data_IF_112959967638
#
_entry.id   IF_112959967638
#
_cell.length_a   1.000
_cell.length_b   1.000
_cell.length_c   1.000
_cell.angle_alpha   90.00
_cell.angle_beta   90.00
_cell.angle_gamma   90.00
#
_symmetry.space_group_name_H-M   'P 1'
#
loop_
_entity.id
_entity.type
_entity.pdbx_description
1 polymer ?
#
# COMPACT_ATOMS: atom_id res chain seq x y z
N UNK A 1 -24.74 -10.48 2.94
CA UNK A 1 -25.59 -9.07 4.01
C UNK A 1 -24.30 -8.21 3.75
N UNK A 2 -24.75 -7.40 2.65
CA UNK A 2 -23.83 -6.18 2.80
C UNK A 2 -24.65 -5.31 3.48
N UNK A 3 -23.84 -4.32 4.35
CA UNK A 3 -24.38 -3.50 5.29
C UNK A 3 -23.98 -2.13 4.89
N UNK A 4 -25.46 -0.71 5.09
CA UNK A 4 -24.97 0.17 4.94
C UNK A 4 -24.36 0.96 5.87
N UNK A 5 -22.76 1.87 5.71
CA UNK A 5 -22.40 1.96 6.68
C UNK A 5 -23.11 3.24 7.47
N UNK A 6 -22.89 3.21 8.59
CA UNK A 6 -23.64 4.45 9.18
C UNK A 6 -22.99 5.37 9.18
N UNK A 7 -23.43 6.96 9.69
CA UNK A 7 -23.18 7.84 8.94
C UNK A 7 -21.96 8.38 9.98
N UNK A 8 -21.96 7.45 11.30
CA UNK A 8 -19.97 8.20 11.56
C UNK A 8 -19.40 6.90 11.16
N UNK A 9 -19.82 5.93 10.41
CA UNK A 9 -18.69 5.35 9.75
C UNK A 9 -18.18 6.27 8.47
N UNK A 10 -19.43 6.51 7.45
CA UNK A 10 -18.96 7.53 6.89
C UNK A 10 -17.88 8.22 6.73
N UNK A 11 -18.32 9.29 8.24
CA UNK A 11 -17.94 10.34 8.50
C UNK A 11 -16.38 10.51 8.63
N UNK A 12 -16.23 8.89 9.55
CA UNK A 12 -14.86 8.17 9.69
C UNK A 12 -13.90 7.94 8.42
N UNK A 13 -14.55 7.18 7.59
CA UNK A 13 -13.71 6.77 6.28
C UNK A 13 -13.38 8.27 5.62
N UNK A 14 -14.47 9.09 5.80
CA UNK A 14 -14.25 10.57 4.59
C UNK A 14 -12.72 11.45 4.92
N UNK A 15 -12.90 11.38 6.35
CA UNK A 15 -11.78 11.99 7.46
C UNK A 15 -10.31 11.48 7.45
N UNK A 16 -10.94 9.83 7.24
CA UNK A 16 -9.40 8.89 6.90
C UNK A 16 -8.73 9.15 5.74
N UNK A 17 -9.31 9.30 4.36
CA UNK A 17 -9.06 9.98 3.07
C UNK A 17 -8.67 11.14 2.96
N UNK A 18 -9.38 12.09 3.25
CA UNK A 18 -9.12 13.30 2.94
C UNK A 18 -8.02 14.38 2.90
N UNK A 19 -7.25 13.64 3.60
CA UNK A 19 -5.70 14.32 3.74
C UNK A 19 -5.30 14.80 2.21
N UNK A 20 -5.52 13.92 1.11
CA UNK A 20 -4.38 14.21 -0.10
C UNK A 20 -4.55 15.52 -0.87
N UNK A 21 -5.34 16.10 -0.50
CA UNK A 21 -5.45 17.93 -0.73
C UNK A 21 -4.39 18.42 -0.50
N UNK A 22 -4.04 18.29 1.20
CA UNK A 22 -3.31 19.34 1.46
C UNK A 22 -1.85 19.22 1.39
N UNK A 23 -1.01 20.59 0.84
CA UNK A 23 0.51 20.88 0.18
C UNK A 23 0.88 20.60 2.00
N UNK A 24 0.79 20.55 2.98
CA UNK A 24 1.37 20.45 4.38
C UNK A 24 0.68 19.36 5.03
N UNK A 25 1.27 18.80 6.01
CA UNK A 25 1.06 18.12 7.22
C UNK A 25 0.50 18.74 8.20
N UNK A 26 -0.61 18.56 8.64
CA UNK A 26 -1.40 19.18 9.68
C UNK A 26 -1.04 18.42 10.98
N UNK A 27 -1.76 19.26 12.00
CA UNK A 27 -0.75 18.35 13.24
C UNK A 27 -1.56 16.98 13.60
N UNK A 28 -2.70 17.02 13.44
CA UNK A 28 -3.07 15.76 13.38
C UNK A 28 -3.59 14.97 12.01
N UNK A 29 -3.10 13.98 11.80
CA UNK A 29 -2.97 13.34 10.56
C UNK A 29 -4.18 12.00 10.31
N UNK A 30 -4.41 11.41 9.53
CA UNK A 30 -4.54 9.69 8.86
C UNK A 30 -2.96 9.02 8.62
N UNK A 31 -2.64 7.80 9.60
CA UNK A 31 -1.45 7.38 8.96
C UNK A 31 -1.67 6.61 7.36
N UNK A 32 -2.70 6.60 6.59
CA UNK A 32 -3.22 6.35 5.13
C UNK A 32 -2.67 7.68 4.36
N UNK A 33 -2.84 8.98 4.93
CA UNK A 33 -2.54 10.34 4.42
C UNK A 33 -0.95 10.63 4.27
N UNK A 34 -0.71 9.96 6.00
CA UNK A 34 0.91 10.20 5.62
C UNK A 34 1.65 8.79 5.06
N UNK A 35 1.31 7.66 4.69
CA UNK A 35 2.15 6.83 3.92
C UNK A 35 1.83 6.90 2.86
N UNK A 36 1.20 7.82 1.76
CA UNK A 36 0.77 7.89 0.43
C UNK A 36 2.02 8.75 0.29
N UNK A 37 1.67 10.13 1.07
CA UNK A 37 2.46 11.47 0.87
C UNK A 37 4.18 10.57 0.66
N UNK A 38 4.39 9.52 1.94
CA UNK A 38 6.09 8.94 1.50
C UNK A 38 5.96 8.14 0.46
N UNK A 39 5.23 7.65 0.09
CA UNK A 39 5.21 6.78 -1.21
C UNK A 39 5.38 7.71 -2.25
N UNK A 40 4.42 8.52 -2.05
CA UNK A 40 4.64 9.37 -3.59
C UNK A 40 6.05 10.26 -3.95
N UNK A 41 6.45 10.65 -2.54
CA UNK A 41 8.13 11.05 -2.13
C UNK A 41 8.80 10.70 -2.68
N UNK A 42 9.33 9.49 -2.21
CA UNK A 42 10.07 8.45 -2.53
C UNK A 42 10.40 7.72 -3.72
N UNK A 43 9.28 8.00 -4.60
CA UNK A 43 8.87 6.91 -5.77
C UNK A 43 8.94 8.43 -6.69
N UNK A 44 9.11 9.46 -6.57
CA UNK A 44 9.36 10.88 -7.06
C UNK A 44 7.39 11.30 -7.57
N UNK A 45 6.76 11.27 -7.42
CA UNK A 45 5.53 10.97 -7.95
C UNK A 45 4.57 12.00 -7.66
N UNK A 46 3.90 13.17 -7.83
CA UNK A 46 3.28 13.87 -7.90
C UNK A 46 2.73 14.03 -6.61
N UNK A 47 2.76 15.09 -5.87
CA UNK A 47 2.28 14.65 -4.21
C UNK A 47 0.98 14.81 -4.18
N UNK A 48 -0.38 15.30 -5.30
CA UNK A 48 -1.39 15.87 -4.96
C UNK A 48 -1.62 14.42 -5.69
N UNK A 49 -1.97 13.67 -7.35
CA UNK A 49 -2.41 13.01 -8.03
C UNK A 49 -1.29 11.99 -8.18
N UNK A 50 -0.80 11.50 -7.38
CA UNK A 50 -0.03 9.88 -7.98
C UNK A 50 0.74 9.90 -8.91
N UNK A 51 0.37 10.74 -10.60
CA UNK A 51 1.09 10.32 -11.36
C UNK A 51 2.78 10.63 -11.33
N UNK A 52 3.30 9.40 -11.93
CA UNK A 52 4.74 10.01 -12.43
C UNK A 52 4.80 10.98 -13.12
N UNK A 53 5.61 12.05 -12.81
CA UNK A 53 6.21 13.23 -13.62
C UNK A 53 6.90 12.96 -14.34
N UNK A 54 6.75 13.18 -15.71
CA UNK A 54 7.92 13.45 -16.97
C UNK A 54 8.72 13.90 -17.04
N UNK A 55 9.92 13.32 -15.93
CA UNK A 55 11.06 14.27 -16.23
C UNK A 55 12.18 13.38 -15.08
N UNK A 56 13.56 13.22 -15.34
CA UNK A 56 14.64 12.63 -14.89
C UNK A 56 14.85 13.13 -13.18
N UNK A 57 13.96 13.04 -12.29
CA UNK A 57 13.82 12.94 -10.66
C UNK A 57 13.23 12.01 -10.28
N UNK A 58 12.02 11.56 -10.95
CA UNK A 58 11.59 10.78 -10.46
C UNK A 58 12.35 9.10 -10.35
N UNK A 59 11.75 8.67 -9.22
CA UNK A 59 12.31 7.16 -8.78
C UNK A 59 11.45 6.08 -8.58
N UNK A 60 10.53 5.93 -10.14
CA UNK A 60 9.20 5.17 -9.83
C UNK A 60 9.86 3.98 -9.48
N UNK A 61 10.99 3.50 -9.23
CA UNK A 61 11.93 1.96 -8.77
C UNK A 61 11.71 1.74 -7.36
N UNK A 62 12.12 3.19 -6.99
CA UNK A 62 12.02 3.15 -4.99
C UNK A 62 11.86 2.28 -4.56
N UNK A 63 12.22 1.23 -3.80
CA UNK A 63 12.44 0.05 -2.97
C UNK A 63 11.46 0.31 -1.32
N UNK A 64 12.01 1.62 -1.03
CA UNK A 64 11.58 2.40 0.44
C UNK A 64 9.89 2.39 -0.02
N UNK A 65 10.40 3.32 -1.21
CA UNK A 65 8.59 4.19 -1.92
C UNK A 65 8.07 2.63 -2.15
N UNK A 66 8.42 1.56 -2.58
CA UNK A 66 7.62 0.33 -3.06
C UNK A 66 7.17 -0.33 -1.78
N UNK A 67 7.56 -0.40 -0.74
CA UNK A 67 7.61 -1.11 0.63
C UNK A 67 6.42 -0.22 1.46
N UNK A 68 6.36 0.75 1.09
CA UNK A 68 5.30 1.85 2.16
C UNK A 68 3.71 1.58 0.88
N UNK A 69 4.33 1.20 -0.39
CA UNK A 69 2.77 1.11 -1.10
C UNK A 69 2.22 -0.20 -0.30
N UNK A 70 3.16 -1.45 -0.41
CA UNK A 70 2.55 -2.61 0.29
C UNK A 70 2.63 -2.31 1.74
N UNK A 71 2.86 -1.67 2.21
CA UNK A 71 2.67 -1.65 3.82
C UNK A 71 0.44 -0.55 3.65
N UNK A 72 0.54 0.34 2.60
CA UNK A 72 -0.87 0.60 2.35
C UNK A 72 -1.68 -0.33 2.03
N UNK A 73 -1.32 -1.26 1.15
CA UNK A 73 -2.51 -2.54 0.89
C UNK A 73 -2.45 -3.30 1.54
N UNK A 74 -1.98 -3.48 2.80
CA UNK A 74 -2.12 -3.78 3.98
C UNK A 74 -3.55 -2.96 4.71
N UNK A 75 -2.85 -1.58 4.82
CA UNK A 75 -3.99 -0.94 5.84
C UNK A 75 -5.17 -0.73 4.94
N UNK A 76 -4.91 -1.06 3.50
CA UNK A 76 -6.37 -0.95 2.52
C UNK A 76 -7.45 -1.90 2.59
N UNK A 77 -6.92 -3.18 3.04
CA UNK A 77 -7.35 -4.44 3.39
C UNK A 77 -8.06 -4.76 4.05
N UNK A 78 -7.76 -4.70 5.70
CA UNK A 78 -7.87 -4.39 6.38
C UNK A 78 -8.91 -3.60 7.12
N UNK A 79 -8.93 -2.16 6.32
CA UNK A 79 -9.42 -1.27 6.87
C UNK A 79 -11.24 -0.98 5.89
N UNK A 80 -10.95 -1.58 4.79
CA UNK A 80 -12.20 -1.11 4.02
C UNK A 80 -12.25 -2.78 3.03
N UNK A 81 -13.83 -2.36 2.59
CA UNK A 81 -13.90 -3.26 1.30
C UNK A 81 -15.66 -2.72 1.19
N UNK A 82 -15.74 -2.91 -0.49
CA UNK A 82 -16.51 -3.29 -1.31
C UNK A 82 -17.86 -3.58 -0.73
N UNK A 83 -19.26 -2.78 -0.91
CA UNK A 83 -20.12 -3.06 -0.55
C UNK A 83 -20.70 -4.75 -1.14
N UNK A 84 -20.19 -4.62 -2.21
CA UNK A 84 -20.71 -5.65 -2.71
C UNK A 84 -19.36 -6.37 -3.66
N UNK A 85 -19.87 -7.74 -3.34
CA UNK A 85 -18.64 -8.97 -3.71
C UNK A 85 -16.86 -8.29 -3.07
N UNK A 86 -17.53 -8.40 -1.81
CA UNK A 86 -16.07 -8.40 -0.73
C UNK A 86 -15.04 -9.20 -0.59
N UNK A 87 -14.47 -9.17 -0.97
CA UNK A 87 -13.26 -10.60 -1.16
C UNK A 87 -13.40 -11.37 0.71
N UNK A 88 -13.05 -12.15 0.37
CA UNK A 88 -12.57 -13.67 1.71
C UNK A 88 -11.12 -13.55 1.91
N UNK A 89 -10.09 -13.44 0.83
CA UNK A 89 -8.88 -13.51 0.79
C UNK A 89 -8.37 -13.94 2.38
N UNK A 90 -6.84 -14.34 2.31
CA UNK A 90 -6.58 -14.67 3.90
C UNK A 90 -6.07 -13.40 4.33
N UNK A 91 -5.38 -12.83 3.57
CA UNK A 91 -4.03 -11.47 3.79
C UNK A 91 -4.66 -10.44 3.35
N UNK A 92 -4.39 -9.79 4.30
CA UNK A 92 -5.05 -7.62 3.98
C UNK A 92 -4.78 -7.19 2.53
N UNK A 93 -3.19 -7.33 2.61
CA UNK A 93 -2.82 -7.58 0.29
C UNK A 93 -3.74 -8.07 -0.14
N UNK A 94 -3.54 -9.89 -0.30
CA UNK A 94 -4.82 -9.94 -0.72
C UNK A 94 -6.53 -9.42 -1.32
N UNK A 95 -6.71 -9.03 -0.09
CA UNK A 95 -8.17 -8.78 -0.16
C UNK A 95 -8.55 -7.49 -1.06
N UNK A 96 -7.13 -6.47 -0.11
CA UNK A 96 -6.93 -4.92 -1.42
C UNK A 96 -7.07 -4.76 -2.90
N UNK A 97 -6.11 -5.86 -2.94
CA UNK A 97 -5.27 -6.24 -4.76
C UNK A 97 -6.81 -7.06 -5.38
N UNK A 98 -7.61 -7.68 -4.74
CA UNK A 98 -9.13 -8.61 -5.09
C UNK A 98 -9.74 -7.58 -5.30
N UNK A 99 -10.42 -6.86 -4.25
CA UNK A 99 -11.22 -5.84 -3.75
C UNK A 99 -11.20 -4.76 -4.60
N UNK A 100 -10.09 -4.16 -5.23
CA UNK A 100 -10.07 -3.00 -5.50
C UNK A 100 -9.02 -2.77 -6.81
N UNK A 101 -8.69 -4.33 -7.53
CA UNK A 101 -7.76 -4.03 -8.42
C UNK A 101 -8.02 -5.34 -9.60
N UNK A 102 -9.06 -6.58 -8.82
CA UNK A 102 -9.23 -7.51 -9.53
C UNK A 102 -7.84 -8.25 -10.03
N UNK A 103 -6.75 -8.30 -9.53
CA UNK A 103 -5.95 -9.30 -9.73
C UNK A 103 -6.33 -10.52 -9.20
N UNK A 104 -5.64 -11.59 -10.33
CA UNK A 104 -6.28 -12.93 -9.74
C UNK A 104 -4.84 -13.80 -8.69
N UNK A 105 -5.52 -14.66 -7.92
CA UNK A 105 -4.62 -15.28 -7.19
C UNK A 105 -3.46 -14.95 -7.20
N UNK A 106 -2.40 -15.92 -8.27
CA UNK A 106 -1.23 -16.00 -8.19
C UNK A 106 -0.06 -14.96 -8.08
N UNK A 107 -1.12 -13.78 -9.09
CA UNK A 107 -0.33 -12.06 -8.40
C UNK A 107 -0.84 -11.82 -7.23
N UNK A 108 -1.63 -12.01 -6.42
CA UNK A 108 -1.60 -11.32 -5.06
C UNK A 108 -0.69 -11.91 -4.42
N UNK A 109 -0.65 -13.28 -4.35
CA UNK A 109 0.12 -14.01 -3.59
C UNK A 109 1.47 -13.80 -3.62
N UNK A 110 1.87 -13.48 -5.42
CA UNK A 110 3.62 -13.01 -5.66
C UNK A 110 3.51 -11.99 -5.09
N UNK A 111 2.78 -10.94 -4.89
CA UNK A 111 2.82 -9.54 -4.51
C UNK A 111 2.91 -9.83 -2.64
N UNK A 112 1.93 -10.18 -2.30
CA UNK A 112 1.91 -10.69 -0.96
C UNK A 112 3.65 -11.04 0.00
N UNK A 113 4.27 -12.36 -1.03
CA UNK A 113 5.32 -12.44 -0.83
C UNK A 113 6.65 -11.61 -0.93
N UNK A 114 6.02 -10.80 -1.87
CA UNK A 114 7.06 -9.34 -2.48
C UNK A 114 7.10 -8.93 -1.00
N UNK A 115 5.88 -8.42 -0.38
CA UNK A 115 5.45 -7.65 1.03
C UNK A 115 6.44 -8.66 2.05
N UNK A 116 6.25 -9.50 2.07
CA UNK A 116 6.80 -10.58 2.95
C UNK A 116 8.77 -10.27 3.06
N UNK A 117 9.15 -10.26 2.00
CA UNK A 117 10.26 -10.20 1.85
C UNK A 117 10.97 -9.37 1.99
N UNK A 118 10.40 -7.68 2.10
CA UNK A 118 11.03 -6.39 1.96
C UNK A 118 10.51 -5.78 3.52
N UNK A 119 9.20 -6.63 3.79
CA UNK A 119 9.47 -6.01 5.48
C UNK A 119 10.20 -6.46 6.14
N UNK A 120 10.66 -7.74 5.91
CA UNK A 120 11.40 -8.73 7.19
C UNK A 120 12.49 -8.79 6.78
N UNK A 121 13.37 -8.59 5.97
CA UNK A 121 14.44 -8.72 5.26
C UNK A 121 14.97 -7.90 4.11
N UNK A 122 14.23 -6.75 3.69
CA UNK A 122 14.27 -6.18 2.85
C UNK A 122 15.32 -6.92 1.66
N UNK A 123 14.96 -7.77 1.24
CA UNK A 123 15.40 -8.95 0.10
C UNK A 123 14.41 -9.32 -1.14
N UNK A 124 15.08 -10.50 -2.02
CA UNK A 124 14.17 -10.05 -2.79
C UNK A 124 14.05 -12.50 -2.87
N UNK A 125 13.81 -12.68 -1.52
CA UNK A 125 13.51 -13.74 -1.88
C UNK A 125 12.65 -14.30 -0.27
N UNK A 126 11.54 -14.71 -1.05
CA UNK A 126 10.45 -15.32 -0.03
C UNK A 126 10.82 -17.17 -0.32
N UNK A 127 10.64 -17.43 1.35
CA UNK A 127 11.51 -18.75 1.60
C UNK A 127 9.98 -19.52 2.55
N UNK A 128 8.67 -20.31 1.87
CA UNK A 128 7.47 -20.72 2.56
C UNK A 128 7.11 -22.04 1.73
N UNK A 129 7.74 -23.04 2.60
CA UNK A 129 7.81 -24.47 2.21
C UNK A 129 6.39 -25.22 2.81
N UNK A 130 5.29 -24.63 4.01
CA UNK A 130 3.80 -24.37 3.85
C UNK A 130 2.85 -24.16 2.89
N UNK A 131 3.57 -22.78 2.07
CA UNK A 131 2.66 -22.55 1.03
C UNK A 131 3.50 -22.12 -0.20
N UNK A 132 3.70 -23.23 -1.23
CA UNK A 132 4.20 -22.68 -2.07
C UNK A 132 3.95 -21.54 -2.60
N UNK A 133 2.54 -20.85 -3.21
CA UNK A 133 2.79 -19.83 -3.70
C UNK A 133 2.79 -18.46 -3.10
N UNK A 134 3.51 -18.83 -2.34
CA UNK A 134 4.67 -17.94 -1.68
C UNK A 134 5.86 -17.60 -1.69
N UNK A 135 6.81 -19.00 -2.37
CA UNK A 135 7.79 -19.58 -2.22
C UNK A 135 8.27 -18.69 -3.39
N UNK A 136 8.85 -17.83 -3.80
CA UNK A 136 9.56 -17.19 -5.00
C UNK A 136 10.69 -16.38 -4.68
N UNK A 137 12.03 -16.20 -5.44
CA UNK A 137 13.18 -15.31 -5.29
C UNK A 137 12.32 -14.59 -6.68
N UNK A 138 12.47 -12.73 -6.58
CA UNK A 138 12.17 -12.01 -7.38
C UNK A 138 13.29 -11.37 -8.17
N UNK A 139 13.15 -10.70 -9.14
CA UNK A 139 13.93 -9.79 -10.23
C UNK A 139 12.67 -8.41 -10.25
N UNK A 140 12.83 -7.50 -9.87
CA UNK A 140 12.38 -6.38 -9.65
C UNK A 140 13.01 -5.30 -10.59
N UNK A 141 11.93 -4.29 -11.40
CA UNK A 141 12.18 -3.59 -12.48
C UNK A 141 11.25 -2.13 -12.38
N UNK A 142 11.05 -0.84 -13.21
CA UNK A 142 10.38 0.35 -13.01
C UNK A 142 10.12 0.71 -14.50
N UNK A 143 10.39 -0.27 -14.99
CA UNK A 143 10.25 -0.26 -17.12
C UNK A 143 8.87 0.41 -17.34
N UNK A 144 8.62 1.41 -17.95
CA UNK A 144 6.65 1.76 -17.97
C UNK A 144 6.10 0.57 -18.86
N UNK A 145 6.74 -0.46 -19.49
CA UNK A 145 5.98 -1.30 -20.34
C UNK A 145 5.66 -2.71 -19.99
N UNK A 146 6.51 -3.23 -18.87
CA UNK A 146 6.08 -4.28 -18.25
C UNK A 146 5.23 -4.04 -17.23
N UNK A 147 4.36 -5.59 -17.60
CA UNK A 147 2.80 -6.26 -16.53
C UNK A 147 3.74 -5.71 -14.85
N UNK A 148 2.67 -5.48 -14.19
CA UNK A 148 2.97 -5.30 -12.58
C UNK A 148 3.41 -7.01 -12.54
N UNK A 149 2.68 -7.92 -12.47
CA UNK A 149 3.45 -9.31 -12.24
C UNK A 149 3.88 -9.90 -13.20
N UNK A 150 5.04 -10.85 -13.33
CA UNK A 150 5.10 -11.62 -14.55
C UNK A 150 5.61 -13.10 -13.67
N UNK A 151 4.63 -13.93 -13.60
CA UNK A 151 4.69 -15.00 -13.43
C UNK A 151 6.09 -16.12 -13.77
N UNK A 152 6.35 -17.21 -13.02
CA UNK A 152 7.32 -17.98 -13.30
C UNK A 152 6.97 -18.75 -14.68
N UNK A 153 7.30 -19.38 -15.05
CA UNK A 153 6.96 -20.76 -15.77
C UNK A 153 6.90 -21.98 -15.33
N UNK A 154 8.24 -22.10 -14.18
CA UNK A 154 8.49 -23.04 -13.20
C UNK A 154 8.01 -22.22 -11.97
N UNK A 155 7.83 -22.91 -10.55
CA UNK A 155 7.18 -23.06 -9.62
C UNK A 155 9.38 -23.25 -9.18
N UNK A 156 9.50 -22.11 -8.16
CA UNK A 156 11.08 -22.52 -7.30
C UNK A 156 10.80 -23.02 -6.44
N UNK A 157 11.19 -24.15 -6.06
CA UNK A 157 11.40 -25.70 -5.23
C UNK A 157 12.35 -24.89 -3.22
N UNK A 158 12.82 -23.45 -3.45
CA UNK A 158 12.90 -22.73 -2.14
C UNK A 158 14.71 -22.73 -2.57
N UNK A 159 15.05 -24.15 -3.29
CA UNK A 159 16.89 -24.06 -3.15
C UNK A 159 17.81 -23.05 -3.89
N UNK A 160 18.30 -22.28 -3.73
CA UNK A 160 19.28 -21.81 -3.77
C UNK A 160 20.11 -21.41 -5.42
N UNK A 161 20.30 -22.91 -5.36
CA UNK A 161 21.71 -23.69 -6.20
C UNK A 161 20.34 -23.77 -7.68
N UNK A 162 19.11 -23.86 -7.30
CA UNK A 162 18.14 -23.97 -8.83
C UNK A 162 17.52 -22.91 -8.88
N UNK A 163 18.06 -22.02 -8.63
CA UNK A 163 17.55 -20.27 -9.10
C UNK A 163 17.67 -20.06 -10.34
N UNK A 164 16.99 -20.06 -11.52
CA UNK A 164 16.82 -19.84 -13.06
C UNK A 164 16.00 -18.60 -13.74
N UNK A 165 16.03 -18.45 -14.74
CA UNK A 165 15.14 -17.65 -15.65
C UNK A 165 13.48 -17.88 -15.37
N UNK A 166 13.40 -19.50 -15.87
CA UNK A 166 12.30 -20.51 -15.79
C UNK A 166 11.58 -20.05 -14.45
N UNK A 167 11.81 -20.21 -13.18
CA UNK A 167 11.35 -20.22 -12.35
C UNK A 167 11.64 -18.54 -11.11
N UNK A 168 12.13 -17.66 -12.00
CA UNK A 168 11.73 -16.48 -11.56
C UNK A 168 10.66 -15.23 -11.33
N UNK A 169 10.31 -14.62 -10.66
CA UNK A 169 9.11 -13.87 -10.78
C UNK A 169 9.34 -12.29 -10.96
N UNK A 170 8.65 -11.92 -11.44
CA UNK A 170 9.57 -10.41 -11.92
C UNK A 170 8.06 -9.48 -11.39
N UNK A 171 8.22 -8.63 -10.94
CA UNK A 171 7.71 -7.43 -10.43
C UNK A 171 7.81 -6.30 -10.73
N UNK A 172 7.51 -5.18 -11.44
CA UNK A 172 7.29 -4.08 -12.09
C UNK A 172 7.00 -3.32 -10.65
N UNK A 173 7.89 -2.53 -10.10
CA UNK A 173 7.72 -1.44 -8.72
C UNK A 173 7.23 -0.23 -9.25
N UNK A 174 7.58 0.32 -10.29
CA UNK A 174 6.53 1.61 -11.28
C UNK A 174 5.06 1.14 -11.30
N UNK A 175 5.06 0.15 -12.16
CA UNK A 175 3.45 -0.86 -11.97
C UNK A 175 2.86 -1.02 -10.87
N UNK A 176 3.41 -1.50 -9.67
CA UNK A 176 3.18 -1.81 -8.13
C UNK A 176 2.67 -0.38 -7.97
N UNK A 177 3.54 0.85 -8.13
CA UNK A 177 2.98 2.47 -7.37
C UNK A 177 1.97 2.59 -8.54
N UNK A 178 1.38 2.35 -9.63
CA UNK A 178 0.58 2.89 -10.39
C UNK A 178 -0.75 1.95 -10.09
N UNK A 179 -1.08 1.22 -9.67
CA UNK A 179 -2.15 -0.08 -9.25
C UNK A 179 -1.90 0.35 -8.06
N UNK A 180 -1.26 0.52 -6.89
CA UNK A 180 -1.93 1.43 -5.58
C UNK A 180 -2.55 2.59 -5.73
N UNK A 181 -2.18 3.42 -6.68
CA UNK A 181 -2.55 4.93 -6.79
C UNK A 181 -3.68 4.55 -7.73
N UNK A 182 -4.17 3.99 -8.07
CA UNK A 182 -5.43 3.51 -8.77
C UNK A 182 -6.46 3.21 -7.69
N UNK A 183 -6.34 1.61 -7.14
CA UNK A 183 -6.68 1.76 -5.73
C UNK A 183 -6.92 3.02 -4.76
N UNK A 184 -6.04 4.07 -4.56
CA UNK A 184 -6.45 4.97 -3.61
C UNK A 184 -7.39 5.87 -4.39
N UNK A 185 -7.52 5.78 -6.02
CA UNK A 185 -8.49 7.02 -6.65
C UNK A 185 -9.97 5.84 -6.40
N UNK A 186 -9.75 4.87 -6.24
CA UNK A 186 -10.99 3.86 -6.77
C UNK A 186 -11.40 4.06 -4.94
N UNK A 187 -10.81 4.21 -4.11
CA UNK A 187 -11.26 4.06 -2.77
C UNK A 187 -12.04 5.66 -2.32
N UNK A 188 -10.92 6.53 -2.66
CA UNK A 188 -11.90 7.84 -2.32
C UNK A 188 -13.52 8.14 -3.49
N UNK A 189 -13.31 7.45 -4.47
CA UNK A 189 -14.12 7.46 -5.58
C UNK A 189 -15.45 6.92 -4.46
N UNK A 190 -15.20 5.41 -4.11
CA UNK A 190 -16.31 4.85 -3.71
C UNK A 190 -16.80 5.31 -1.68
N UNK A 191 -15.51 5.82 -1.51
CA UNK A 191 -16.51 6.49 -0.64
C UNK A 191 -17.13 8.21 -0.27
N UNK A 192 -16.78 8.59 -1.48
CA UNK A 192 -17.81 9.30 -1.66
C UNK A 192 -19.00 9.11 -2.48
N UNK A 193 -19.12 8.25 -2.82
CA UNK A 193 -20.37 7.27 -3.52
C UNK A 193 -21.23 6.59 -2.48
N UNK A 194 -20.68 6.40 -1.22
CA UNK A 194 -20.96 5.73 -0.19
C UNK A 194 -21.05 3.83 -0.63
N UNK A 195 -20.49 3.74 -1.27
CA UNK A 195 -20.02 2.34 -1.59
C UNK A 195 -18.94 1.60 -1.17
N UNK A 196 -18.24 2.10 0.21
CA UNK A 196 -17.16 1.73 0.76
C UNK A 196 -17.61 1.51 2.29
N UNK A 197 -17.31 0.23 2.89
CA UNK A 197 -17.90 -0.52 3.90
C UNK A 197 -16.03 -0.07 5.08
N UNK A 198 -16.40 0.05 5.92
CA UNK A 198 -15.27 -1.04 7.20
C UNK A 198 -15.46 -2.36 7.64
N UNK A 199 -14.17 -2.73 7.10
CA UNK A 199 -14.19 -4.16 7.65
C UNK A 199 -13.46 -3.93 9.14
N UNK A 200 -13.19 -3.36 9.60
CA UNK A 200 -12.93 -3.06 11.11
C UNK A 200 -13.65 -3.68 11.98
N UNK A 201 -13.80 -4.45 13.30
CA UNK A 201 -14.65 -4.97 14.08
C UNK A 201 -15.00 -4.05 15.11
N UNK A 202 -14.45 -3.02 15.40
CA UNK A 202 -14.91 -1.97 16.36
C UNK A 202 -15.06 -0.84 15.30
N UNK A 203 -15.12 -0.75 13.83
CA UNK A 203 -15.74 0.07 13.11
C UNK A 203 -14.94 1.47 12.95
N UNK A 204 -15.76 2.68 13.36
CA UNK A 204 -15.01 4.10 13.49
C UNK A 204 -14.41 4.44 14.30
N UNK A 205 -14.68 3.36 15.69
CA UNK A 205 -13.42 4.24 16.54
C UNK A 205 -12.13 3.46 16.40
N UNK A 206 -12.28 2.07 16.32
CA UNK A 206 -10.96 1.73 16.01
C UNK A 206 -10.37 2.43 14.83
N UNK A 207 -10.75 2.72 14.28
CA UNK A 207 -10.08 3.96 12.33
C UNK A 207 -9.79 4.53 13.07
N UNK A 208 -10.57 5.56 14.06
CA UNK A 208 -9.73 6.46 14.53
C UNK A 208 -8.80 6.74 15.59
N UNK A 209 -9.15 5.62 16.37
CA UNK A 209 -7.84 5.33 17.58
C UNK A 209 -6.64 4.61 17.21
N UNK A 210 -6.50 3.39 16.14
CA UNK A 210 -5.39 2.98 15.44
C UNK A 210 -4.75 3.65 14.57
N UNK A 211 -4.81 4.60 13.77
CA UNK A 211 -5.03 4.90 12.34
C UNK A 211 -4.85 6.54 12.14
N UNK A 212 -5.05 7.35 13.46
CA UNK A 212 -4.90 8.87 13.73
C UNK A 212 -3.47 8.60 14.26
N UNK A 213 -2.68 10.17 13.60
CA UNK A 213 -1.30 10.28 14.13
C UNK A 213 -1.58 11.56 14.96
N UNK A 214 -0.81 11.98 15.18
CA UNK A 214 -0.35 13.35 15.79
C UNK A 214 1.48 13.52 15.94
N UNK A 215 1.57 14.84 15.51
CA UNK A 215 3.08 15.50 15.77
C UNK A 215 2.94 16.11 16.70
N UNK A 216 3.49 15.98 18.09
CA UNK A 216 4.11 16.94 19.02
C UNK A 216 5.53 18.39 18.29
N UNK A 217 4.67 19.20 18.29
CA UNK A 217 6.15 19.95 18.04
C UNK A 217 6.21 20.40 19.56
N UNK A 218 7.84 19.88 20.05
CA UNK A 218 8.38 20.66 21.64
C UNK A 218 8.64 22.03 21.21
N UNK A 219 8.12 22.76 21.94
CA UNK A 219 8.71 24.14 22.06
C UNK A 219 9.74 24.18 22.32
N UNK A 220 11.02 24.46 21.80
CA UNK A 220 12.37 24.48 22.45
C UNK A 220 12.20 26.17 23.27
N UNK A 221 12.62 25.95 24.28
CA UNK A 221 12.66 26.95 24.80
C UNK A 221 13.69 28.14 24.38
N UNK A 222 13.41 28.96 24.10
CA UNK A 222 14.15 30.17 24.09
C UNK A 222 15.70 30.46 24.88
N UNK A 223 17.02 30.11 24.25
CA UNK A 223 18.30 30.14 24.96
C UNK A 223 17.87 31.43 25.82
N UNK A 224 18.24 31.87 27.17
CA UNK A 224 18.05 32.86 28.41
C UNK A 224 18.57 34.00 27.69
N UNK A 225 18.14 35.37 27.40
CA UNK A 225 19.23 36.65 26.87
C UNK A 225 20.42 36.36 27.75
N UNK A 226 21.25 36.78 26.67
CA UNK A 226 22.84 37.08 26.88
C UNK A 226 22.90 38.23 28.03
N UNK A 227 23.21 37.42 29.16
CA UNK A 227 23.98 38.68 29.77
C UNK A 227 25.08 39.80 29.34
N UNK A 228 24.64 41.28 29.28
CA UNK A 228 25.22 42.26 28.96
C UNK A 228 27.10 42.48 29.50
#
# INVERSE_FOLDING_TARGET
>A
MSRMPTPDEQAAISAHLDGLQYANIPPQFSAFFAAVRDARAATGRDMITGAVSQGAAGNPGNWSGALTYLALLDQIGDCFRPQAGASTAPSAVDRALEDFAGLQEPQRRAIYALRCAFAHDYSLINIDAAQPLLQHHFIVSANAIHPLVTLPVQQWDGQYESRNAQNVTRINLRTLGDTVEQIISRLLSDAANSQLELRLQGGADELRNRYWMGIFEEQVPEPPPQAP
#
